data_IF_381848320726
#
_entry.id   IF_381848320726
#
_cell.length_a   1.000
_cell.length_b   1.000
_cell.length_c   1.000
_cell.angle_alpha   90.00
_cell.angle_beta   90.00
_cell.angle_gamma   90.00
#
_symmetry.space_group_name_H-M   'P 1'
#
loop_
_entity.id
_entity.type
_entity.pdbx_description
1 polymer ?
#
# COMPACT_ATOMS: atom_id res chain seq x y z
N UNK A 1 -4.01 11.91 7.42
CA UNK A 1 -3.46 10.98 6.53
C UNK A 1 -3.95 9.53 7.18
N UNK A 2 -5.18 8.47 6.24
CA UNK A 2 -4.55 7.32 6.25
C UNK A 2 -3.76 6.36 5.57
N UNK A 3 -3.15 5.17 6.04
CA UNK A 3 -2.73 4.58 5.33
C UNK A 3 -3.04 3.60 4.23
N UNK A 4 -2.91 3.40 3.56
CA UNK A 4 -3.63 2.77 2.55
C UNK A 4 -3.59 0.87 2.89
N UNK A 5 -2.41 0.62 3.40
CA UNK A 5 -2.10 -0.81 3.41
C UNK A 5 -2.59 -1.27 4.61
N UNK A 6 -3.03 -0.37 5.75
CA UNK A 6 -3.82 -0.30 6.80
C UNK A 6 -5.19 -0.52 6.56
N UNK A 7 -5.53 -0.06 5.78
CA UNK A 7 -6.88 0.07 5.46
C UNK A 7 -7.53 -1.20 4.96
N UNK A 8 -6.68 -1.67 3.54
CA UNK A 8 -7.37 -2.63 2.66
C UNK A 8 -5.90 -3.98 2.15
N UNK A 9 -4.57 -3.38 3.02
CA UNK A 9 -3.70 -4.76 2.68
C UNK A 9 -3.62 -5.98 3.37
N UNK A 10 -2.76 -6.86 3.12
CA UNK A 10 -2.54 -8.43 3.75
C UNK A 10 -1.37 -8.64 4.47
N UNK A 11 -1.14 -9.76 4.94
CA UNK A 11 -0.20 -10.11 5.61
C UNK A 11 0.91 -9.26 6.23
N UNK A 12 1.67 -9.03 6.48
CA UNK A 12 3.09 -8.26 6.84
C UNK A 12 3.49 -7.21 5.97
N UNK A 13 2.61 -6.90 4.89
CA UNK A 13 3.37 -5.57 4.15
C UNK A 13 4.86 -5.48 3.73
N UNK A 14 5.31 -6.44 3.81
CA UNK A 14 7.03 -6.60 2.77
C UNK A 14 7.04 -5.75 1.53
N UNK A 15 7.46 -4.96 1.73
CA UNK A 15 7.85 -3.82 0.39
C UNK A 15 9.63 -3.67 -0.11
N UNK A 16 10.32 -4.24 1.28
CA UNK A 16 11.63 -3.80 0.96
C UNK A 16 12.29 -5.35 1.28
N UNK A 17 13.57 -5.81 0.05
CA UNK A 17 14.14 -7.02 0.48
C UNK A 17 15.09 -7.03 1.51
N UNK A 18 14.72 -7.46 2.68
CA UNK A 18 15.77 -7.60 3.68
C UNK A 18 15.46 -8.89 4.70
N UNK A 19 16.04 -9.68 4.44
CA UNK A 19 16.47 -11.26 4.59
C UNK A 19 15.80 -11.79 6.00
N UNK A 20 15.64 -11.30 6.75
CA UNK A 20 15.49 -11.64 8.38
C UNK A 20 13.91 -11.18 8.85
N UNK A 21 13.47 -10.00 8.47
CA UNK A 21 12.10 -9.34 8.78
C UNK A 21 11.48 -8.31 7.15
N UNK A 22 9.80 -9.02 7.31
CA UNK A 22 9.43 -8.56 6.57
C UNK A 22 9.38 -6.86 6.77
N UNK A 23 10.19 -5.49 6.17
CA UNK A 23 10.02 -4.63 6.44
C UNK A 23 9.07 -3.70 5.33
N UNK A 24 8.48 -3.05 5.66
CA UNK A 24 7.26 -1.48 4.88
C UNK A 24 8.20 -0.73 5.33
N UNK A 25 8.78 0.18 3.87
CA UNK A 25 9.34 1.58 3.81
C UNK A 25 8.45 2.17 3.19
N UNK A 26 7.37 1.70 2.04
CA UNK A 26 6.81 1.91 1.13
C UNK A 26 5.51 2.32 1.57
N UNK A 27 5.17 3.66 1.67
CA UNK A 27 3.80 4.08 1.96
C UNK A 27 2.70 4.92 1.03
N UNK A 28 1.44 4.31 1.07
CA UNK A 28 0.34 5.47 -0.45
C UNK A 28 -0.82 6.11 0.97
N UNK A 29 -0.18 7.44 1.06
CA UNK A 29 -1.28 7.96 2.06
C UNK A 29 -2.72 8.57 1.40
N UNK A 30 -3.96 8.61 2.12
CA UNK A 30 -4.62 9.41 1.30
C UNK A 30 -5.59 10.36 2.56
N UNK A 31 -6.55 11.26 2.16
CA UNK A 31 -6.97 12.23 3.12
C UNK A 31 -8.04 10.86 3.91
N UNK A 32 -8.39 11.25 4.69
CA UNK A 32 -9.77 10.36 5.29
C UNK A 32 -11.23 10.44 4.62
N UNK A 33 -11.49 11.53 3.71
CA UNK A 33 -12.38 11.88 2.97
C UNK A 33 -12.32 11.18 1.56
N UNK A 34 -11.10 10.17 1.52
CA UNK A 34 -10.74 9.43 0.02
C UNK A 34 -11.34 7.67 0.49
N UNK A 35 -11.96 7.24 -0.17
CA UNK A 35 -12.20 5.54 -0.17
C UNK A 35 -11.25 4.91 -0.67
N UNK A 36 -9.91 3.76 0.22
CA UNK A 36 -9.32 3.02 -0.17
C UNK A 36 -9.91 2.20 -0.11
N UNK A 37 -9.86 1.17 -1.85
CA UNK A 37 -11.06 0.27 -2.07
C UNK A 37 -9.84 -1.24 -1.94
N UNK A 38 -8.67 -0.98 -2.50
CA UNK A 38 -7.81 -2.31 -2.54
C UNK A 38 -6.37 -1.69 -2.14
N UNK A 39 -5.52 -2.21 -1.53
CA UNK A 39 -3.86 -2.70 -2.12
C UNK A 39 -3.19 -3.71 -2.75
N UNK A 40 -2.45 -3.25 -3.08
CA UNK A 40 -1.52 -4.64 -3.28
C UNK A 40 -0.30 -4.72 -3.35
N UNK A 41 0.96 -5.55 -2.78
CA UNK A 41 1.72 -5.90 -2.78
C UNK A 41 2.36 -6.58 -4.21
N UNK A 42 3.38 -6.52 -5.08
CA UNK A 42 3.76 -7.04 -6.13
C UNK A 42 4.87 -8.15 -5.53
N UNK A 43 5.56 -9.30 -5.93
CA UNK A 43 6.34 -10.02 -5.69
C UNK A 43 7.31 -10.11 -6.90
N UNK A 44 7.03 -9.42 -7.62
CA UNK A 44 8.02 -9.10 -8.82
C UNK A 44 8.92 -8.37 -8.42
N UNK A 45 10.50 -9.19 -8.42
CA UNK A 45 11.58 -8.84 -8.36
C UNK A 45 12.38 -7.61 -8.97
N UNK A 46 11.66 -6.22 -9.29
CA UNK A 46 12.88 -5.27 -10.20
C UNK A 46 13.50 -4.51 -9.53
N UNK A 47 14.04 -4.85 -8.39
CA UNK A 47 14.10 -3.73 -7.26
C UNK A 47 14.87 -4.13 -5.59
N UNK A 48 14.91 -3.95 -5.10
CA UNK A 48 15.05 -4.02 -3.47
C UNK A 48 14.10 -3.57 -2.63
N UNK A 49 13.23 -2.96 -3.70
CA UNK A 49 11.55 -2.53 -3.44
C UNK A 49 11.15 -2.99 -4.28
N UNK A 50 10.07 -3.50 -3.43
CA UNK A 50 8.68 -4.57 -4.29
C UNK A 50 7.21 -3.66 -4.63
N UNK A 51 6.95 -3.50 -5.71
CA UNK A 51 6.00 -2.30 -5.88
C UNK A 51 5.18 -2.61 -5.18
N UNK A 52 3.92 -1.32 -4.95
CA UNK A 52 3.05 -1.53 -4.29
C UNK A 52 1.74 -0.45 -4.83
N UNK A 53 0.50 -0.94 -5.09
CA UNK A 53 -0.45 -0.25 -5.53
C UNK A 53 -1.48 -0.03 -4.68
N UNK A 54 -2.08 1.23 -4.42
CA UNK A 54 -3.57 1.55 -4.55
C UNK A 54 -4.98 2.03 -5.07
N UNK A 55 -6.10 1.35 -5.21
CA UNK A 55 -6.99 1.44 -5.51
C UNK A 55 -7.93 2.98 -4.93
N UNK A 56 -8.36 3.87 -4.91
CA UNK A 56 -9.08 4.89 -4.43
C UNK A 56 -10.73 5.16 -5.45
N UNK A 57 -11.52 5.52 -4.53
CA UNK A 57 -12.84 5.56 -4.84
C UNK A 57 -12.91 6.76 -4.69
N UNK A 58 -13.27 7.51 -5.56
CA UNK A 58 -13.63 9.54 -5.26
C UNK A 58 -15.16 9.79 -5.45
N UNK A 59 -15.61 10.01 -4.39
CA UNK A 59 -17.17 10.26 -4.49
C UNK A 59 -16.94 12.13 -5.22
N UNK A 60 -17.73 12.23 -6.04
CA UNK A 60 -17.75 13.44 -6.84
C UNK A 60 -18.52 14.23 -5.71
N UNK A 61 -18.07 15.52 -6.05
CA UNK A 61 -18.23 16.86 -4.93
C UNK A 61 -19.62 16.64 -5.52
N UNK A 62 -21.28 17.02 -4.83
CA UNK A 62 -22.26 17.71 -5.37
C UNK A 62 -22.10 19.07 -5.67
#
# INVERSE_FOLDING_TARGET
LQDAFKVSGNGFGRTYDFKFFPIRIDFILSDASIEVKRFKTFDDHFSDHYPVMAFFELSKAE
#
